data_IF_139858508767
#
_entry.id   IF_139858508767
#
_cell.length_a   1.000
_cell.length_b   1.000
_cell.length_c   1.000
_cell.angle_alpha   90.00
_cell.angle_beta   90.00
_cell.angle_gamma   90.00
#
_symmetry.space_group_name_H-M   'P 1'
#
loop_
_entity.id
_entity.type
_entity.pdbx_description
1 polymer ?
#
# COMPACT_ATOMS: atom_id res chain seq x y z
N UNK A 1 6.94 -14.35 -14.84
CA UNK A 1 6.14 -14.53 -13.16
C UNK A 1 4.97 -13.73 -12.63
N UNK A 2 4.89 -12.43 -12.15
CA UNK A 2 4.19 -11.87 -11.70
C UNK A 2 2.77 -11.75 -12.33
N UNK A 3 3.18 -11.74 -13.50
CA UNK A 3 1.75 -11.54 -14.48
C UNK A 3 1.11 -13.12 -15.23
N UNK A 4 1.59 -14.13 -14.52
CA UNK A 4 0.87 -14.97 -14.53
C UNK A 4 0.64 -15.76 -13.42
N UNK A 5 1.19 -15.65 -12.05
CA UNK A 5 0.72 -16.34 -10.73
C UNK A 5 -0.58 -16.43 -10.52
N UNK A 6 -1.42 -15.39 -10.42
CA UNK A 6 -2.99 -15.67 -10.47
C UNK A 6 -3.67 -16.42 -10.72
N UNK A 7 -3.15 -16.62 -12.27
CA UNK A 7 -3.59 -17.54 -13.11
C UNK A 7 -3.49 -19.07 -12.62
N UNK A 8 -2.30 -19.09 -12.36
CA UNK A 8 -1.96 -20.74 -11.52
C UNK A 8 -2.48 -20.81 -10.48
N UNK A 9 -2.40 -19.87 -9.61
CA UNK A 9 -3.53 -20.02 -8.01
C UNK A 9 -4.30 -18.95 -7.95
N UNK A 10 -5.40 -19.39 -7.70
CA UNK A 10 -6.72 -18.37 -7.38
C UNK A 10 -6.08 -17.43 -6.47
N UNK A 11 -5.81 -17.82 -5.41
CA UNK A 11 -5.68 -16.48 -4.35
C UNK A 11 -4.55 -16.62 -3.77
N UNK A 12 -3.62 -16.93 -4.43
CA UNK A 12 -2.29 -16.94 -4.50
C UNK A 12 -1.51 -14.98 -4.33
N UNK A 13 -0.39 -14.76 -3.80
CA UNK A 13 -0.24 -13.69 -3.96
C UNK A 13 1.57 -13.71 -3.75
N UNK A 14 2.25 -12.34 -4.04
CA UNK A 14 3.45 -11.99 -3.69
C UNK A 14 3.58 -11.31 -3.22
N UNK A 15 4.86 -10.95 -2.30
CA UNK A 15 5.47 -10.04 -1.14
C UNK A 15 6.93 -9.83 -1.73
N UNK A 16 6.65 -8.92 -2.43
CA UNK A 16 8.66 -8.61 -2.68
C UNK A 16 9.53 -7.69 -1.45
N UNK A 17 10.20 -8.46 -1.40
CA UNK A 17 10.84 -7.74 -0.31
C UNK A 17 12.22 -7.11 -1.14
N UNK A 18 12.25 -5.94 -1.61
CA UNK A 18 13.27 -5.01 -2.53
C UNK A 18 14.48 -5.21 -1.40
N UNK A 19 14.34 -4.66 -0.75
CA UNK A 19 15.76 -4.35 0.03
C UNK A 19 16.04 -5.35 0.60
N UNK A 20 16.26 -6.41 1.02
CA UNK A 20 16.00 -7.65 2.00
C UNK A 20 16.44 -8.73 0.08
N UNK A 21 16.22 -8.49 -0.92
CA UNK A 21 16.46 -9.28 -2.45
C UNK A 21 15.73 -10.48 -2.47
N UNK A 22 14.36 -10.32 -1.84
CA UNK A 22 13.84 -12.06 -1.36
C UNK A 22 12.61 -12.01 -2.21
N UNK A 23 11.73 -13.00 -2.37
CA UNK A 23 10.10 -12.91 -2.89
C UNK A 23 9.22 -13.79 -2.59
N UNK A 24 8.34 -13.94 -1.78
CA UNK A 24 7.56 -14.99 -1.18
C UNK A 24 6.65 -14.95 -1.79
N UNK A 25 6.32 -16.36 -2.18
CA UNK A 25 5.50 -16.44 -3.15
C UNK A 25 4.14 -17.68 -2.56
N UNK A 26 2.56 -16.85 -2.18
CA UNK A 26 1.61 -17.48 -1.51
C UNK A 26 0.99 -18.34 -2.75
N UNK A 27 1.09 -19.95 -2.26
CA UNK A 27 0.18 -20.98 -3.09
C UNK A 27 -0.96 -21.15 -2.48
N UNK A 28 -2.26 -20.72 -3.12
CA UNK A 28 -3.22 -20.81 -2.47
C UNK A 28 -4.10 -21.71 -3.73
N UNK A 29 -4.36 -22.85 -3.88
CA UNK A 29 -5.41 -23.74 -4.51
C UNK A 29 -6.53 -24.50 -4.58
N UNK A 30 -7.28 -24.28 -4.95
CA UNK A 30 -9.13 -25.11 -4.70
C UNK A 30 -8.45 -26.39 -4.41
N UNK A 31 -8.71 -27.37 -3.65
CA UNK A 31 -8.78 -28.68 -3.21
C UNK A 31 -10.36 -29.21 -3.54
N UNK A 32 -10.43 -30.43 -3.35
CA UNK A 32 -11.99 -31.24 -3.27
C UNK A 32 -12.09 -30.89 -1.09
N UNK A 33 -13.35 -30.95 -1.75
CA UNK A 33 -14.29 -30.62 0.06
C UNK A 33 -13.96 -31.65 0.93
N UNK A 34 -13.89 -32.47 0.62
CA UNK A 34 -13.71 -34.09 1.05
C UNK A 34 -12.08 -34.37 1.42
N UNK A 35 -11.35 -33.40 1.26
CA UNK A 35 -9.86 -33.59 1.57
C UNK A 35 -10.28 -32.65 3.22
N UNK A 36 -9.79 -33.62 4.14
CA UNK A 36 -9.70 -32.72 5.50
C UNK A 36 -8.79 -31.89 5.85
N UNK A 37 -8.81 -31.21 6.66
CA UNK A 37 -8.03 -30.05 7.28
C UNK A 37 -9.48 -29.10 8.06
N UNK A 38 -8.31 -28.72 9.13
CA UNK A 38 -9.68 -27.06 9.77
C UNK A 38 -8.67 -26.43 10.26
N UNK A 39 -7.84 -25.72 8.37
CA UNK A 39 -6.50 -24.63 8.82
C UNK A 39 -7.58 -23.63 8.81
N UNK A 40 -7.17 -22.28 9.87
CA UNK A 40 -7.33 -20.69 9.72
C UNK A 40 -6.03 -20.18 9.69
N UNK A 41 -6.68 -18.74 9.31
CA UNK A 41 -6.05 -17.76 9.12
C UNK A 41 -5.89 -16.78 10.18
N UNK A 42 -5.20 -16.90 11.19
CA UNK A 42 -5.11 -15.50 12.43
C UNK A 42 -4.24 -14.77 12.07
N UNK A 43 -4.37 -13.65 11.20
CA UNK A 43 -3.00 -13.13 10.59
C UNK A 43 -2.64 -12.57 11.70
N UNK A 44 -1.30 -12.11 11.62
CA UNK A 44 -0.45 -11.83 12.95
C UNK A 44 -0.62 -10.35 12.51
N UNK A 45 -0.71 -9.82 12.10
CA UNK A 45 -0.76 -7.91 11.90
C UNK A 45 -2.17 -7.29 12.70
N UNK A 46 -3.12 -8.78 12.99
CA UNK A 46 -4.30 -8.37 13.42
C UNK A 46 -4.60 -9.28 14.14
N UNK A 47 -3.57 -9.56 15.03
CA UNK A 47 -3.84 -10.03 16.66
C UNK A 47 -3.94 -8.91 17.45
N UNK A 48 -4.58 -8.85 18.66
CA UNK A 48 -4.98 -7.94 19.58
C UNK A 48 -3.09 -7.99 20.31
N UNK A 49 -3.04 -6.72 20.44
CA UNK A 49 -1.81 -6.36 21.30
C UNK A 49 -1.93 -5.52 22.37
N UNK A 50 -1.27 -5.49 23.36
CA UNK A 50 -1.59 -4.55 24.32
C UNK A 50 -1.16 -3.06 23.78
N UNK A 51 -1.88 -2.09 24.09
CA UNK A 51 -1.27 -0.72 23.89
C UNK A 51 -0.14 -0.46 24.01
N UNK A 52 0.81 -0.59 25.58
CA UNK A 52 1.83 -0.29 25.93
C UNK A 52 3.12 -0.85 24.97
N UNK A 53 2.76 -2.01 24.28
CA UNK A 53 3.75 -2.78 22.52
C UNK A 53 3.27 -1.59 21.87
N UNK A 54 2.08 -1.10 20.79
CA UNK A 54 1.65 -0.85 20.25
C UNK A 54 2.68 0.84 20.30
N UNK A 55 2.51 1.73 20.88
CA UNK A 55 2.86 2.67 21.64
C UNK A 55 4.26 2.76 21.42
N UNK A 56 4.95 1.52 22.53
CA UNK A 56 6.37 1.35 22.45
C UNK A 56 7.05 1.13 20.64
N UNK A 57 6.51 0.19 20.09
CA UNK A 57 6.69 0.10 19.00
C UNK A 57 6.69 1.37 18.16
N UNK A 58 5.94 2.29 18.35
CA UNK A 58 5.97 3.41 17.42
C UNK A 58 6.74 4.51 17.66
N UNK A 59 6.84 4.29 19.20
CA UNK A 59 7.74 5.14 19.63
C UNK A 59 9.36 4.97 18.89
N UNK A 60 9.49 4.10 18.71
CA UNK A 60 10.79 3.46 18.35
C UNK A 60 10.73 3.55 16.73
N UNK A 61 9.98 3.45 16.15
CA UNK A 61 9.63 3.63 14.34
C UNK A 61 9.72 5.17 14.84
N UNK A 62 9.23 6.37 15.59
CA UNK A 62 9.44 7.53 15.36
C UNK A 62 11.12 7.97 15.38
N UNK A 63 11.60 7.52 15.99
CA UNK A 63 12.70 7.34 16.52
C UNK A 63 13.79 7.14 15.26
N UNK A 64 13.62 5.94 15.04
CA UNK A 64 14.35 5.44 13.64
C UNK A 64 13.77 6.69 12.60
N UNK A 65 12.72 7.03 12.07
CA UNK A 65 12.63 8.02 11.08
C UNK A 65 13.31 9.11 11.25
N UNK A 66 13.56 9.50 12.80
CA UNK A 66 14.19 10.79 13.19
C UNK A 66 15.84 11.04 13.04
N UNK A 67 16.17 10.12 13.62
CA UNK A 67 17.21 10.06 14.16
C UNK A 67 18.27 8.26 13.18
N UNK A 68 17.46 7.85 12.63
CA UNK A 68 17.97 6.43 12.38
C UNK A 68 18.84 6.66 10.92
N UNK A 69 20.40 6.03 10.39
CA UNK A 69 19.91 5.98 9.61
C UNK A 69 19.71 4.75 8.69
N UNK A 70 20.21 4.98 7.25
CA UNK A 70 19.72 3.99 6.45
C UNK A 70 20.07 3.14 6.78
N UNK A 71 20.79 2.45 7.21
CA UNK A 71 21.56 0.69 7.42
C UNK A 71 20.50 0.51 8.57
N UNK A 72 20.17 1.43 10.06
CA UNK A 72 19.27 1.10 10.94
C UNK A 72 17.68 0.40 10.30
N UNK A 73 17.55 1.61 9.57
CA UNK A 73 15.64 1.13 8.88
C UNK A 73 16.28 0.20 8.16
N UNK A 74 17.59 -0.60 7.55
CA UNK A 74 17.50 -1.45 6.32
C UNK A 74 17.16 -3.07 7.49
N UNK A 75 18.14 -2.60 9.02
CA UNK A 75 18.14 -3.51 9.92
C UNK A 75 17.00 -4.42 10.48
N UNK A 76 15.90 -3.09 10.49
CA UNK A 76 14.43 -3.33 11.34
C UNK A 76 13.38 -5.04 10.58
N UNK A 77 13.38 -4.39 9.35
CA UNK A 77 12.79 -5.69 8.41
C UNK A 77 13.34 -6.86 8.61
N UNK A 78 14.40 -7.08 8.47
CA UNK A 78 15.52 -8.56 8.48
C UNK A 78 15.45 -9.23 10.00
N UNK A 79 14.78 -8.60 10.61
CA UNK A 79 14.10 -9.30 12.21
C UNK A 79 13.11 -9.38 12.35
N UNK A 80 12.12 -9.01 11.72
CA UNK A 80 10.59 -9.23 11.62
C UNK A 80 10.13 -10.04 10.49
N UNK A 81 10.95 -9.95 9.04
CA UNK A 81 10.26 -11.50 8.31
C UNK A 81 10.86 -12.50 8.32
N UNK A 82 11.52 -13.02 9.09
CA UNK A 82 11.89 -14.63 9.83
C UNK A 82 11.02 -14.88 11.12
N UNK A 83 10.58 -13.86 12.01
CA UNK A 83 9.54 -13.86 12.46
C UNK A 83 7.67 -14.26 11.61
N UNK A 84 7.67 -13.62 10.85
CA UNK A 84 6.26 -14.21 10.24
C UNK A 84 6.39 -15.30 9.51
N UNK A 85 7.47 -15.85 8.77
CA UNK A 85 7.74 -17.00 8.49
C UNK A 85 7.13 -17.88 9.57
N UNK A 86 8.20 -18.04 10.60
CA UNK A 86 8.17 -19.11 11.71
C UNK A 86 7.01 -19.00 12.34
N UNK A 87 5.61 -17.83 12.20
CA UNK A 87 4.14 -18.11 13.19
C UNK A 87 3.66 -18.53 11.45
N UNK A 88 4.16 -19.01 10.56
CA UNK A 88 3.06 -19.67 9.44
C UNK A 88 2.38 -18.41 8.77
N UNK A 89 2.82 -17.05 9.03
CA UNK A 89 2.14 -15.68 8.53
C UNK A 89 0.76 -16.04 9.19
N UNK A 90 0.82 -16.10 10.25
CA UNK A 90 -0.78 -16.55 10.87
C UNK A 90 -1.58 -18.04 10.57
N UNK A 91 -1.14 -18.82 9.46
CA UNK A 91 -2.06 -19.76 9.25
C UNK A 91 -1.41 -20.96 10.48
N UNK A 92 -2.98 -21.42 10.93
CA UNK A 92 -2.82 -23.02 11.63
C UNK A 92 -3.37 -24.05 11.31
N UNK A 93 -2.61 -25.30 10.89
CA UNK A 93 -3.41 -26.29 10.60
C UNK A 93 -4.23 -27.13 11.27
N UNK A 94 -5.19 -26.87 12.32
CA UNK A 94 -6.11 -27.37 12.89
C UNK A 94 -7.06 -25.94 13.89
N UNK A 95 -6.63 -24.84 13.31
CA UNK A 95 -7.17 -23.43 13.98
C UNK A 95 -6.22 -23.34 15.16
N UNK A 96 -5.25 -23.71 15.51
CA UNK A 96 -4.72 -23.21 17.16
C UNK A 96 -3.29 -23.08 17.14
N UNK A 97 -2.85 -23.98 15.87
CA UNK A 97 -1.00 -24.43 15.79
C UNK A 97 -0.75 -24.58 14.73
N UNK A 98 0.26 -23.90 14.11
CA UNK A 98 0.98 -24.10 13.12
C UNK A 98 1.98 -25.56 12.57
N UNK A 99 1.89 -26.00 11.95
CA UNK A 99 2.86 -27.45 12.17
C UNK A 99 3.64 -27.68 11.07
N UNK A 100 3.08 -26.61 9.77
CA UNK A 100 3.47 -26.52 8.21
C UNK A 100 2.88 -26.46 7.51
N UNK A 101 2.93 -26.30 5.99
CA UNK A 101 2.39 -26.12 5.16
C UNK A 101 2.23 -27.63 4.29
N UNK A 102 1.35 -27.54 3.75
CA UNK A 102 0.33 -27.02 3.19
C UNK A 102 -0.84 -27.11 4.46
N UNK A 103 -1.65 -25.87 4.62
CA UNK A 103 -2.62 -25.86 5.71
C UNK A 103 -3.48 -25.70 4.69
N UNK A 104 -4.85 -26.90 5.34
CA UNK A 104 -6.24 -26.97 4.60
C UNK A 104 -7.11 -27.12 5.28
N UNK A 105 -7.87 -26.11 5.18
CA UNK A 105 -9.08 -25.74 5.68
C UNK A 105 -10.23 -25.01 4.52
N UNK A 106 -10.99 -24.80 5.36
CA UNK A 106 -12.75 -24.05 4.57
C UNK A 106 -12.11 -22.75 4.01
N UNK A 107 -12.44 -22.26 3.17
CA UNK A 107 -12.01 -20.74 2.31
C UNK A 107 -12.36 -19.52 3.18
N UNK A 108 -13.84 -19.58 3.78
CA UNK A 108 -13.58 -18.77 4.91
C UNK A 108 -12.94 -18.70 6.17
N UNK A 109 -12.33 -19.76 6.29
CA UNK A 109 -11.44 -19.92 7.76
C UNK A 109 -9.81 -18.98 6.75
N UNK A 110 -9.76 -19.52 6.06
CA UNK A 110 -8.07 -19.73 5.04
C UNK A 110 -8.09 -18.19 4.32
N UNK A 111 -9.41 -17.47 4.10
CA UNK A 111 -9.11 -16.14 3.43
C UNK A 111 -9.73 -14.95 3.86
N UNK A 112 -9.99 -15.25 5.57
CA UNK A 112 -10.42 -14.22 6.11
C UNK A 112 -9.62 -14.34 7.56
N UNK A 113 -9.50 -13.42 8.29
CA UNK A 113 -9.03 -13.31 9.73
C UNK A 113 -9.60 -12.39 10.65
N UNK A 114 -10.45 -12.91 11.44
CA UNK A 114 -11.19 -12.07 11.83
C UNK A 114 -10.19 -11.92 13.80
N UNK A 115 -9.43 -12.19 13.67
CA UNK A 115 -8.27 -12.29 15.06
C UNK A 115 -8.46 -10.67 15.67
N UNK A 116 -8.52 -9.60 15.23
CA UNK A 116 -9.20 -8.23 15.70
C UNK A 116 -10.36 -8.28 16.57
N UNK A 117 -11.16 -8.95 16.23
CA UNK A 117 -12.93 -8.82 16.36
C UNK A 117 -13.11 -9.52 17.69
N UNK A 118 -12.24 -11.14 18.07
CA UNK A 118 -12.51 -11.66 18.63
C UNK A 118 -12.44 -11.27 20.17
N UNK A 119 -11.72 -10.46 19.93
CA UNK A 119 -11.86 -9.69 21.28
C UNK A 119 -12.77 -8.53 21.68
N UNK A 120 -13.88 -8.66 22.52
CA UNK A 120 -14.91 -8.36 22.59
C UNK A 120 -14.30 -7.77 24.45
N UNK A 121 -14.73 -6.26 24.33
CA UNK A 121 -14.11 -5.31 25.71
C UNK A 121 -13.13 -5.05 25.99
N UNK A 122 -12.84 -3.27 25.95
CA UNK A 122 -12.36 -2.54 26.76
C UNK A 122 -10.99 -2.17 26.11
N UNK A 123 -9.88 -0.52 25.92
CA UNK A 123 -9.14 -0.61 25.92
C UNK A 123 -7.95 -0.54 24.75
N UNK A 124 -8.53 -1.23 23.62
CA UNK A 124 -7.13 -1.06 22.84
C UNK A 124 -7.33 -0.63 21.41
N UNK A 125 -6.84 0.81 21.38
CA UNK A 125 -6.44 1.32 19.70
C UNK A 125 -5.88 0.55 18.67
N UNK A 126 -6.72 0.16 17.91
CA UNK A 126 -5.75 -0.55 16.41
C UNK A 126 -5.58 0.22 15.23
N UNK A 127 -4.34 0.06 15.04
CA UNK A 127 -3.92 0.36 13.89
C UNK A 127 -4.08 -0.54 12.91
N UNK A 128 -4.56 0.24 11.20
CA UNK A 128 -4.59 -0.52 10.08
C UNK A 128 -3.86 0.12 9.11
N UNK A 129 -2.79 -0.29 8.30
CA UNK A 129 -2.41 0.14 7.64
C UNK A 129 -2.61 0.26 6.10
N UNK A 130 -2.24 1.19 5.38
CA UNK A 130 -2.40 0.65 3.36
C UNK A 130 -2.17 1.98 2.81
N UNK A 131 -1.63 1.62 1.46
CA UNK A 131 -1.47 2.00 0.08
C UNK A 131 -2.10 0.83 -0.56
N UNK A 132 -3.03 0.94 -1.96
CA UNK A 132 -3.28 0.10 -2.72
C UNK A 132 -3.49 0.72 -3.69
N UNK A 133 -3.04 -0.01 -4.97
CA UNK A 133 -2.77 0.00 -6.66
C UNK A 133 -3.14 -0.64 -7.44
N UNK A 134 -4.21 -0.71 -8.21
CA UNK A 134 -4.13 -1.91 -9.58
C UNK A 134 -3.49 -0.95 -10.85
N UNK A 135 -2.59 -1.95 -11.12
CA UNK A 135 -1.95 -1.96 -12.49
C UNK A 135 -2.22 -2.95 -13.45
N UNK A 136 -2.89 -2.76 -14.22
CA UNK A 136 -3.03 -3.65 -15.93
C UNK A 136 -2.27 -4.94 -15.93
N UNK A 137 -2.31 -6.40 -16.03
CA UNK A 137 -1.47 -7.44 -15.80
C UNK A 137 -0.81 -7.11 -17.04
N UNK A 138 -0.97 -6.75 -18.42
CA UNK A 138 -0.36 -6.14 -19.86
C UNK A 138 0.72 -5.38 -19.86
N UNK A 139 0.69 -4.12 -18.06
CA UNK A 139 1.87 -3.19 -17.65
C UNK A 139 2.73 -3.73 -16.81
N UNK A 140 2.47 -4.86 -16.18
CA UNK A 140 2.97 -5.57 -14.57
C UNK A 140 4.59 -5.99 -15.09
N UNK A 141 5.17 -5.84 -15.58
CA UNK A 141 6.38 -6.31 -16.25
C UNK A 141 6.89 -5.28 -16.44
N UNK A 142 6.38 -3.95 -17.10
CA UNK A 142 6.91 -2.97 -17.23
C UNK A 142 7.37 -2.00 -16.53
N UNK A 143 6.01 -1.72 -15.81
CA UNK A 143 6.05 -1.18 -14.04
C UNK A 143 7.18 -1.59 -13.20
N UNK A 144 7.33 -3.03 -13.16
CA UNK A 144 8.45 -3.59 -12.16
C UNK A 144 9.56 -3.61 -13.01
N UNK A 145 9.75 -3.67 -13.83
CA UNK A 145 11.30 -2.82 -14.94
C UNK A 145 11.82 -1.30 -14.23
N UNK A 146 10.37 -0.78 -13.76
CA UNK A 146 11.14 0.48 -13.57
C UNK A 146 11.07 0.77 -11.85
N UNK A 147 10.44 0.03 -11.36
CA UNK A 147 10.53 -0.02 -9.85
C UNK A 147 12.00 -0.36 -9.76
N UNK A 148 12.23 -1.68 -10.27
CA UNK A 148 13.93 -2.16 -10.44
C UNK A 148 14.59 -0.74 -10.58
N UNK A 149 14.68 0.14 -11.38
CA UNK A 149 15.43 1.04 -12.41
C UNK A 149 15.31 2.29 -10.65
N UNK A 150 14.54 2.51 -10.14
CA UNK A 150 14.60 3.28 -8.82
C UNK A 150 14.80 2.56 -7.84
N UNK A 151 14.74 1.47 -7.43
CA UNK A 151 15.70 0.62 -6.93
C UNK A 151 17.36 0.48 -7.12
N UNK A 152 17.79 0.40 -7.96
CA UNK A 152 18.90 0.72 -8.68
C UNK A 152 19.90 2.13 -8.43
N UNK A 153 19.18 3.15 -7.84
CA UNK A 153 19.37 4.65 -7.84
C UNK A 153 20.05 4.44 -6.02
N UNK A 154 18.82 3.69 -5.37
CA UNK A 154 19.17 4.02 -4.04
C UNK A 154 18.22 2.72 -3.74
N UNK A 155 19.26 1.29 -2.98
CA UNK A 155 18.67 0.41 -2.74
C UNK A 155 17.77 1.04 -1.15
N UNK A 156 18.79 1.58 -0.35
CA UNK A 156 18.34 1.48 0.69
C UNK A 156 16.91 2.12 1.34
N UNK A 157 17.05 3.45 0.28
CA UNK A 157 15.82 4.07 0.30
C UNK A 157 13.93 2.98 0.30
N UNK A 158 14.23 1.78 -0.55
CA UNK A 158 12.89 0.49 -0.12
C UNK A 158 13.39 0.21 1.11
N UNK A 159 14.24 0.10 2.11
CA UNK A 159 14.03 -0.65 3.58
C UNK A 159 12.98 -0.36 4.33
N UNK A 160 12.28 0.97 4.18
CA UNK A 160 10.67 1.14 4.60
C UNK A 160 9.86 0.35 4.21
N UNK A 161 9.74 0.19 3.07
CA UNK A 161 8.96 -0.59 2.78
C UNK A 161 8.79 -2.32 2.70
N UNK A 162 9.96 -2.86 3.53
CA UNK A 162 10.43 -4.20 3.76
C UNK A 162 9.76 -4.18 5.12
N UNK A 163 9.94 -2.95 5.64
CA UNK A 163 9.47 -3.31 7.00
C UNK A 163 7.97 -3.61 7.47
N UNK A 164 7.35 -3.57 6.52
CA UNK A 164 5.46 -3.75 6.04
C UNK A 164 5.57 -4.62 5.66
N UNK A 165 5.94 -5.69 5.23
CA UNK A 165 5.66 -6.78 4.44
C UNK A 165 6.32 -6.80 2.67
N UNK A 166 6.96 -5.73 2.69
CA UNK A 166 6.85 -5.28 1.29
C UNK A 166 6.44 -4.86 0.28
N UNK A 167 6.17 -4.99 -0.86
CA UNK A 167 5.38 -5.21 -1.96
C UNK A 167 4.68 -6.04 -2.18
N UNK A 168 3.07 -5.53 -2.15
CA UNK A 168 2.15 -6.95 -2.08
C UNK A 168 1.71 -6.78 -3.85
N UNK A 169 1.88 -7.89 -4.11
CA UNK A 169 1.00 -8.07 -5.50
C UNK A 169 -0.08 -9.04 -5.43
N UNK A 170 -1.65 -8.37 -5.41
CA UNK A 170 -2.46 -9.05 -5.30
C UNK A 170 -3.20 -9.24 -7.08
N UNK A 171 -4.02 -10.07 -6.83
CA UNK A 171 -5.29 -10.15 -8.68
C UNK A 171 -6.40 -9.80 -8.57
N UNK A 172 -6.57 -9.40 -9.29
CA UNK A 172 -8.16 -8.98 -9.60
C UNK A 172 -8.58 -9.11 -11.01
N UNK A 173 -9.37 -9.48 -11.19
CA UNK A 173 -10.25 -9.82 -12.60
C UNK A 173 -11.09 -8.71 -13.29
N UNK A 174 -11.18 -8.49 -14.40
CA UNK A 174 -12.09 -7.24 -14.57
C UNK A 174 -13.75 -7.65 -14.32
N UNK A 175 -13.87 -6.13 -13.86
CA UNK A 175 -15.19 -6.11 -13.15
C UNK A 175 -16.29 -5.41 -14.18
N UNK A 176 -17.45 -5.76 -14.33
CA UNK A 176 -18.59 -4.93 -15.28
C UNK A 176 -19.07 -3.50 -14.33
N UNK A 177 -18.95 -3.63 -13.16
CA UNK A 177 -18.88 -2.31 -11.48
C UNK A 177 -19.03 -1.26 -12.50
N UNK A 178 -19.24 0.25 -12.60
CA UNK A 178 -19.02 0.98 -13.20
C UNK A 178 -17.51 1.72 -12.53
N UNK A 179 -17.04 1.78 -11.52
CA UNK A 179 -16.45 2.04 -10.64
C UNK A 179 -15.39 0.83 -10.78
N UNK A 180 -15.72 -0.37 -10.81
CA UNK A 180 -14.33 -1.59 -11.24
C UNK A 180 -13.58 -1.97 -12.00
N UNK A 181 -12.63 -2.40 -11.71
CA UNK A 181 -11.46 -3.10 -12.80
C UNK A 181 -11.89 -2.79 -14.32
N UNK A 182 -11.38 -1.82 -15.41
CA UNK A 182 -11.62 -2.54 -17.05
C UNK A 182 -10.63 -3.93 -17.39
N UNK A 183 -9.60 -3.68 -16.68
CA UNK A 183 -8.84 -5.28 -17.26
C UNK A 183 -8.57 -5.64 -15.98
N UNK A 184 -8.11 -7.43 -16.07
CA UNK A 184 -6.90 -7.79 -15.12
C UNK A 184 -6.19 -7.30 -15.17
N UNK A 185 -5.82 -7.16 -13.48
CA UNK A 185 -5.10 -6.42 -13.19
C UNK A 185 -4.04 -7.02 -11.71
N UNK A 186 -2.98 -6.90 -11.67
CA UNK A 186 -2.05 -6.78 -10.28
C UNK A 186 -2.42 -5.43 -9.69
N UNK A 187 -2.72 -5.95 -8.45
CA UNK A 187 -3.04 -4.95 -7.33
C UNK A 187 -2.10 -4.71 -6.43
N UNK A 188 -1.66 -3.08 -6.09
CA UNK A 188 0.04 -3.24 -5.50
C UNK A 188 -0.10 -3.06 -4.12
N UNK A 189 -0.23 -3.28 -3.06
CA UNK A 189 0.28 -2.64 -1.50
C UNK A 189 1.22 -2.30 -1.54
N UNK A 190 1.55 -1.26 -0.62
CA UNK A 190 2.39 -0.53 -0.11
C UNK A 190 2.25 -0.06 1.05
N UNK A 191 2.29 -0.78 2.18
CA UNK A 191 2.27 0.08 3.53
C UNK A 191 3.80 0.43 4.04
N UNK A 192 3.39 1.63 4.81
CA UNK A 192 4.62 2.68 4.97
C UNK A 192 3.99 3.30 6.42
N UNK A 193 4.77 3.77 6.77
CA UNK A 193 5.21 4.95 7.12
C UNK A 193 4.48 6.38 7.32
N UNK A 194 3.41 7.16 8.46
CA UNK A 194 2.78 8.21 8.39
C UNK A 194 3.61 9.16 9.32
N UNK A 195 3.76 9.98 9.84
CA UNK A 195 4.42 11.02 11.16
C UNK A 195 3.16 11.14 11.46
N UNK A 196 2.93 11.16 13.03
CA UNK A 196 1.67 11.98 13.40
C UNK A 196 2.05 13.30 14.20
N UNK A 197 3.62 13.82 13.75
CA UNK A 197 4.00 15.49 13.57
C UNK A 197 3.32 15.88 12.46
N UNK A 198 3.25 16.97 12.15
CA UNK A 198 2.40 18.03 11.43
C UNK A 198 3.48 18.39 10.21
N UNK A 199 3.43 18.24 9.31
CA UNK A 199 4.59 18.83 8.18
C UNK A 199 5.55 18.02 8.14
N UNK A 200 5.92 16.72 8.93
CA UNK A 200 7.11 15.53 8.62
C UNK A 200 6.67 14.75 7.76
N UNK A 201 7.98 14.64 6.75
CA UNK A 201 7.76 13.52 5.72
C UNK A 201 8.72 11.96 6.36
N UNK A 202 8.49 11.10 6.14
CA UNK A 202 8.84 9.69 6.11
C UNK A 202 10.06 9.95 5.37
N UNK A 203 11.46 9.36 5.80
CA UNK A 203 12.62 8.99 5.00
C UNK A 203 12.32 8.45 3.69
N UNK A 204 12.85 9.23 2.70
CA UNK A 204 12.52 8.56 1.57
C UNK A 204 11.21 8.51 0.79
N UNK A 205 10.96 9.71 1.20
CA UNK A 205 9.14 10.07 0.93
C UNK A 205 9.43 10.27 -0.55
N UNK A 206 10.36 10.78 -1.15
CA UNK A 206 10.09 10.71 -2.89
C UNK A 206 9.80 9.33 -3.93
N UNK A 207 10.74 8.35 -2.90
CA UNK A 207 10.44 7.31 -3.53
C UNK A 207 9.42 6.71 -3.71
N UNK A 208 8.80 6.41 -2.35
CA UNK A 208 6.85 6.21 -2.38
C UNK A 208 6.19 7.21 -3.44
N UNK A 209 6.45 8.73 -3.28
CA UNK A 209 5.64 9.73 -4.46
C UNK A 209 6.16 9.10 -6.08
N UNK A 210 7.08 8.41 -6.16
CA UNK A 210 7.56 8.52 -7.61
C UNK A 210 6.76 7.24 -7.48
N UNK A 211 6.59 6.13 -7.01
CA UNK A 211 6.37 4.90 -7.32
C UNK A 211 4.62 5.60 -7.31
N UNK A 212 4.44 5.80 -6.98
CA UNK A 212 2.43 6.02 -6.57
C UNK A 212 2.02 7.10 -8.06
N UNK A 213 2.83 7.89 -7.96
CA UNK A 213 2.82 8.74 -8.92
C UNK A 213 2.88 7.95 -10.73
N UNK A 214 4.00 7.13 -10.93
CA UNK A 214 4.37 6.31 -12.03
C UNK A 214 3.42 5.05 -12.24
N UNK A 215 3.19 4.63 -11.18
CA UNK A 215 1.80 3.77 -10.97
C UNK A 215 0.44 4.23 -11.73
N UNK A 216 0.30 5.68 -10.96
CA UNK A 216 -1.28 6.43 -11.62
C UNK A 216 -1.18 6.96 -12.58
N UNK A 217 0.36 7.15 -12.94
CA UNK A 217 0.12 8.60 -14.14
C UNK A 217 0.60 7.82 -15.49
N UNK A 218 1.96 7.01 -14.87
CA UNK A 218 2.49 6.48 -16.09
C UNK A 218 1.45 4.84 -16.99
N UNK A 219 1.04 4.18 -16.12
CA UNK A 219 0.52 2.88 -16.22
C UNK A 219 -0.93 3.25 -16.18
N UNK A 220 -1.74 4.13 -16.12
CA UNK A 220 -2.92 3.98 -16.11
C UNK A 220 -3.66 4.04 -14.92
N UNK A 221 -3.02 3.36 -14.36
CA UNK A 221 -4.14 2.89 -12.97
C UNK A 221 -5.10 3.76 -12.16
N UNK A 222 -6.00 3.14 -11.11
CA UNK A 222 -6.90 3.45 -10.88
C UNK A 222 -6.47 3.65 -9.20
N UNK A 223 -6.93 3.92 -8.30
CA UNK A 223 -6.37 5.09 -6.65
C UNK A 223 -7.36 3.74 -6.21
N UNK A 224 -7.02 3.17 -4.87
CA UNK A 224 -7.94 2.79 -4.16
C UNK A 224 -8.70 3.82 -3.42
N UNK A 225 -10.10 3.29 -3.35
CA UNK A 225 -11.07 4.49 -2.85
C UNK A 225 -11.03 4.65 -0.95
N UNK A 226 -10.53 3.19 -0.92
CA UNK A 226 -10.40 3.50 1.30
C UNK A 226 -9.12 3.28 1.47
N UNK A 227 -7.51 3.46 1.11
CA UNK A 227 -6.49 3.56 0.96
C UNK A 227 -5.20 5.01 0.36
N UNK A 228 -5.79 5.37 -0.93
CA UNK A 228 -4.90 6.14 -1.15
C UNK A 228 -5.21 7.97 -0.71
N UNK A 229 -4.61 8.29 -0.84
CA UNK A 229 -4.48 9.78 -0.69
C UNK A 229 -5.54 10.71 -1.79
N UNK A 230 -5.63 12.13 -1.04
CA UNK A 230 -6.52 13.01 -2.12
C UNK A 230 -5.79 13.01 -3.42
N UNK A 231 -4.90 13.18 -3.32
CA UNK A 231 -3.31 13.52 -4.03
C UNK A 231 -4.16 12.07 -5.86
N UNK A 232 -4.06 11.34 -5.21
CA UNK A 232 -4.41 9.76 -6.18
C UNK A 232 -5.42 10.24 -7.34
N UNK A 233 -6.23 10.59 -6.54
CA UNK A 233 -7.66 10.65 -7.23
C UNK A 233 -8.07 12.41 -7.84
N UNK A 234 -6.44 12.86 -8.38
CA UNK A 234 -6.33 13.47 -9.58
C UNK A 234 -7.10 13.32 -10.81
N UNK A 235 -7.66 13.83 -11.41
CA UNK A 235 -8.71 13.69 -12.99
C UNK A 235 -9.35 12.10 -12.52
N UNK A 236 -9.82 11.90 -11.46
CA UNK A 236 -10.61 10.40 -11.56
C UNK A 236 -11.64 11.00 -12.20
N UNK A 237 -12.70 11.63 -12.93
CA UNK A 237 -13.55 11.47 -14.24
C UNK A 237 -12.99 10.69 -15.22
N UNK A 238 -11.75 11.45 -15.82
CA UNK A 238 -10.58 10.52 -16.81
C UNK A 238 -10.75 9.13 -16.63
N UNK A 239 -10.11 8.80 -15.24
CA UNK A 239 -9.71 7.28 -14.92
C UNK A 239 -11.21 6.52 -14.99
N UNK A 240 -12.09 6.99 -14.38
CA UNK A 240 -13.44 6.16 -14.68
C UNK A 240 -14.43 6.51 -15.92
N UNK A 241 -14.09 5.87 -17.06
CA UNK A 241 -15.03 6.03 -18.22
C UNK A 241 -16.76 5.94 -18.28
N UNK A 242 -17.37 4.76 -17.16
CA UNK A 242 -19.12 5.15 -16.52
C UNK A 242 -19.08 5.59 -15.24
N UNK A 243 -18.19 6.76 -14.71
CA UNK A 243 -18.55 7.12 -13.76
C UNK A 243 -19.84 8.32 -13.87
N UNK A 244 -19.93 8.54 -14.97
CA UNK A 244 -21.63 9.34 -15.41
C UNK A 244 -22.63 8.13 -15.10
N UNK A 245 -22.51 6.79 -15.61
CA UNK A 245 -23.62 5.94 -15.06
C UNK A 245 -23.90 5.41 -13.99
N UNK A 246 -22.57 5.86 -12.83
CA UNK A 246 -22.60 5.62 -11.92
C UNK A 246 -23.56 6.87 -11.00
N UNK A 247 -23.07 7.73 -11.10
CA UNK A 247 -23.78 9.19 -10.89
C UNK A 247 -25.32 9.47 -11.31
N UNK A 248 -25.27 8.84 -12.33
CA UNK A 248 -26.63 8.39 -12.43
C UNK A 248 -27.90 7.27 -11.85
N UNK A 249 -27.16 6.92 -11.26
CA UNK A 249 -27.65 5.61 -10.64
C UNK A 249 -27.61 6.37 -9.09
N UNK A 250 -26.68 6.64 -8.92
CA UNK A 250 -26.62 7.29 -7.46
C UNK A 250 -27.59 8.17 -7.01
N UNK A 251 -28.33 9.44 -8.38
CA UNK A 251 -28.87 10.48 -7.95
C UNK A 251 -30.25 9.85 -7.86
N UNK A 252 -30.23 8.76 -8.58
CA UNK A 252 -32.20 7.74 -9.03
C UNK A 252 -32.11 7.09 -7.18
N UNK A 253 -31.39 6.70 -6.62
CA UNK A 253 -31.56 6.03 -5.34
C UNK A 253 -30.97 6.55 -3.95
N UNK A 254 -30.53 7.78 -3.95
CA UNK A 254 -30.28 8.52 -3.16
C UNK A 254 -30.22 10.19 -3.43
N UNK A 255 -31.61 10.57 -4.04
CA UNK A 255 -31.63 11.71 -4.47
C UNK A 255 -31.75 12.97 -3.74
N UNK A 256 -31.65 12.86 -2.09
CA UNK A 256 -31.45 13.26 -0.95
C UNK A 256 -29.95 14.07 -0.67
N UNK A 257 -29.07 13.31 -1.38
CA UNK A 257 -27.71 12.67 -0.93
C UNK A 257 -27.50 12.58 0.64
N UNK A 258 -28.27 11.28 1.19
CA UNK A 258 -28.02 11.19 2.47
C UNK A 258 -26.82 10.29 2.66
N UNK A 259 -26.24 9.55 1.82
CA UNK A 259 -25.37 8.78 1.39
C UNK A 259 -23.83 9.47 0.69
N UNK A 260 -24.16 11.02 0.58
CA UNK A 260 -22.74 11.64 -0.08
C UNK A 260 -22.23 12.62 1.50
N UNK A 261 -20.99 12.93 0.85
CA UNK A 261 -20.33 13.42 1.75
C UNK A 261 -19.03 14.55 0.83
N UNK A 262 -18.93 15.47 1.74
CA UNK A 262 -18.15 16.97 1.10
C UNK A 262 -16.85 16.27 0.36
N UNK A 263 -16.28 14.78 1.05
CA UNK A 263 -15.32 14.28 0.38
C UNK A 263 -15.66 13.78 -0.76
N UNK A 264 -16.37 12.34 -0.54
CA UNK A 264 -16.97 11.90 -1.42
C UNK A 264 -17.42 12.43 -3.04
N UNK A 265 -18.10 13.77 -3.02
CA UNK A 265 -18.68 14.59 -4.02
C UNK A 265 -17.48 15.27 -4.67
N UNK A 266 -16.47 15.59 -3.99
CA UNK A 266 -14.95 16.16 -4.43
C UNK A 266 -14.48 14.88 -4.75
N UNK A 267 -13.77 14.04 -4.82
CA UNK A 267 -13.50 12.78 -5.59
C UNK A 267 -13.79 11.98 -6.93
N UNK A 268 -15.37 12.31 -6.66
CA UNK A 268 -15.95 11.82 -7.67
C UNK A 268 -16.37 12.62 -8.84
N UNK A 269 -16.05 14.02 -8.40
CA UNK A 269 -16.00 15.08 -9.63
C UNK A 269 -17.49 15.66 -9.75
N UNK A 270 -18.12 16.15 -8.30
CA UNK A 270 -19.18 15.97 -8.56
C UNK A 270 -19.45 17.57 -8.24
N UNK A 271 -19.15 17.82 -6.90
CA UNK A 271 -18.73 19.30 -6.61
C UNK A 271 -17.17 19.16 -5.55
N UNK A 272 -16.45 20.45 -6.12
CA UNK A 272 -15.48 21.00 -5.69
C UNK A 272 -14.28 19.88 -6.03
N UNK A 273 -13.07 19.63 -5.41
CA UNK A 273 -11.79 19.31 -5.24
C UNK A 273 -11.35 18.23 -4.47
N UNK A 274 -10.91 17.04 -4.46
CA UNK A 274 -10.34 16.47 -3.47
C UNK A 274 -8.74 17.10 -3.16
N UNK A 275 -8.02 17.71 -4.06
CA UNK A 275 -6.97 18.23 -4.52
C UNK A 275 -6.64 19.90 -3.53
N UNK A 276 -5.82 19.93 -3.05
CA UNK A 276 -6.01 21.10 -1.84
C UNK A 276 -4.25 21.57 -2.19
N UNK A 277 -4.41 22.83 -2.77
CA UNK A 277 -2.72 23.23 -3.19
C UNK A 277 -2.55 24.35 -2.30
N UNK A 278 -2.56 23.80 -0.78
CA UNK A 278 -1.65 24.82 0.15
C UNK A 278 -0.50 24.72 0.89
N UNK A 279 0.77 25.31 1.42
CA UNK A 279 1.46 25.07 1.88
C UNK A 279 1.88 23.93 2.65
N UNK A 280 2.95 22.76 2.20
CA UNK A 280 2.80 21.91 3.09
C UNK A 280 1.59 20.60 2.27
N UNK A 281 0.87 21.05 1.41
CA UNK A 281 -0.38 19.93 0.79
C UNK A 281 0.58 18.27 0.67
N UNK A 282 1.86 18.09 0.16
CA UNK A 282 2.40 17.38 -0.37
C UNK A 282 2.96 16.08 0.91
N UNK A 283 3.10 16.49 2.50
CA UNK A 283 3.24 15.60 3.60
C UNK A 283 2.05 15.49 3.54
N UNK A 284 0.93 15.59 3.51
CA UNK A 284 -0.54 15.26 4.02
C UNK A 284 -0.28 14.46 2.71
N UNK A 285 -0.66 14.51 1.81
CA UNK A 285 -0.82 13.72 0.56
C UNK A 285 -2.24 14.26 -0.44
N UNK A 286 -2.38 15.51 0.17
CA UNK A 286 -3.96 16.23 -0.13
C UNK A 286 -3.08 16.94 -1.83
N UNK A 287 -2.11 16.92 -2.20
CA UNK A 287 -1.61 17.43 -3.72
C UNK A 287 -0.68 16.79 -4.44
N UNK A 288 -0.31 16.78 -5.37
CA UNK A 288 1.24 16.66 -5.90
C UNK A 288 1.98 17.98 -5.71
N UNK A 289 3.47 17.72 -5.58
CA UNK A 289 3.78 19.47 -5.66
C UNK A 289 3.97 20.26 -6.88
N UNK A 290 3.78 21.65 -6.95
CA UNK A 290 4.33 22.15 -8.02
C UNK A 290 5.35 23.33 -7.98
N UNK A 291 5.31 23.51 -6.02
CA UNK A 291 6.33 24.70 -5.95
C UNK A 291 6.82 24.13 -4.74
N UNK A 292 7.69 24.86 -4.16
CA UNK A 292 8.63 24.54 -3.33
C UNK A 292 7.65 24.01 -1.64
N UNK A 293 6.89 25.18 -1.70
CA UNK A 293 6.00 25.84 -0.70
C UNK A 293 5.18 24.52 -0.47
N UNK A 294 4.80 23.82 -1.50
CA UNK A 294 3.76 22.62 -0.65
C UNK A 294 4.86 21.17 -0.88
N UNK A 295 5.73 21.70 -0.04
CA UNK A 295 6.93 20.79 0.53
C UNK A 295 7.08 20.64 1.90
N UNK A 296 7.65 20.40 2.56
CA UNK A 296 8.03 20.21 4.64
C UNK A 296 9.49 21.06 3.92
N UNK A 297 9.79 21.65 5.45
CA UNK A 297 10.64 22.52 5.21
C UNK A 297 12.80 22.11 4.95
N UNK A 298 12.89 22.75 4.50
CA UNK A 298 14.49 21.23 3.52
C UNK A 298 14.07 20.67 2.36
N UNK A 299 12.70 20.80 2.01
CA UNK A 299 12.99 20.20 0.66
C UNK A 299 12.29 21.33 -0.63
N UNK A 300 12.29 20.60 -1.40
CA UNK A 300 12.33 21.23 -3.24
C UNK A 300 11.44 20.33 -3.74
N UNK A 301 10.76 20.60 -4.68
CA UNK A 301 9.46 20.13 -5.34
C UNK A 301 10.64 19.82 -6.66
N UNK A 302 11.03 18.70 -7.04
CA UNK A 302 11.94 18.18 -8.18
C UNK A 302 11.05 17.27 -8.84
N UNK A 303 11.66 16.79 -10.19
CA UNK A 303 11.40 15.50 -10.36
C UNK A 303 12.03 14.74 -10.16
N UNK A 304 11.18 13.43 -10.39
CA UNK A 304 11.36 11.65 -10.46
C UNK A 304 12.62 11.56 -10.81
N UNK A 305 13.19 10.60 -10.43
CA UNK A 305 14.70 10.24 -11.01
C UNK A 305 14.69 8.81 -12.37
N UNK A 306 13.38 8.50 -12.34
CA UNK A 306 13.15 7.39 -13.17
C UNK A 306 11.92 7.50 -14.03
N UNK A 307 10.46 8.20 -13.44
CA UNK A 307 9.85 9.11 -13.94
C UNK A 307 9.87 10.59 -13.64
N UNK A 308 9.98 11.03 -14.99
CA UNK A 308 10.69 12.42 -14.89
C UNK A 308 9.36 13.78 -14.51
N UNK A 309 8.25 12.89 -15.37
CA UNK A 309 6.86 13.65 -15.11
C UNK A 309 6.03 13.56 -14.13
N UNK A 310 6.44 12.78 -13.09
CA UNK A 310 6.15 12.60 -11.66
C UNK A 310 7.19 13.86 -10.90
N UNK A 311 6.30 14.55 -9.23
CA UNK A 311 6.84 15.89 -9.10
C UNK A 311 6.96 15.49 -7.34
N UNK A 312 7.99 15.11 -7.08
CA UNK A 312 8.72 14.84 -5.66
C UNK A 312 9.04 15.39 -4.81
N UNK A 313 9.38 15.82 -3.37
CA UNK A 313 9.45 16.82 -2.52
C UNK A 313 11.29 15.65 -2.16
N UNK A 314 12.26 16.18 -2.70
CA UNK A 314 13.57 16.01 -2.54
C UNK A 314 14.40 16.93 -1.47
N UNK A 315 14.54 16.48 -0.68
CA UNK A 315 15.62 16.91 0.74
C UNK A 315 16.61 18.04 -0.60
N UNK A 316 17.23 19.13 -0.12
CA UNK A 316 18.16 20.08 -0.19
C UNK A 316 19.02 19.61 0.17
N UNK A 317 20.20 18.94 -0.93
CA UNK A 317 21.69 18.74 -0.99
C UNK A 317 22.28 19.88 -0.02
N UNK A 318 22.87 20.03 1.03
CA UNK A 318 24.22 20.91 1.45
C UNK A 318 24.81 21.32 0.08
N UNK A 319 25.03 22.79 -0.27
CA UNK A 319 25.95 23.52 -1.01
C UNK A 319 27.07 22.52 -0.58
N UNK A 320 28.09 21.97 -1.92
CA UNK A 320 29.01 21.43 -1.31
C UNK A 320 29.50 20.11 -0.83
N UNK A 321 28.25 19.32 -0.67
CA UNK A 321 28.25 17.73 -0.71
C UNK A 321 29.19 16.94 -1.89
N UNK A 322 30.10 17.30 -2.44
CA UNK A 322 30.31 15.97 -4.01
C UNK A 322 29.45 14.75 -3.50
N UNK A 323 28.73 14.35 -4.69
CA UNK A 323 28.31 13.13 -4.71
C UNK A 323 29.97 11.98 -4.89
N UNK A 324 29.68 11.28 -3.18
CA UNK A 324 30.24 10.01 -3.70
C UNK A 324 29.47 9.37 -4.16
N UNK A 325 29.56 8.10 -5.71
CA UNK A 325 28.80 7.99 -6.08
C UNK A 325 28.11 6.38 -5.40
#
# INVERSE_FOLDING_TARGET
>A
MVAVWGRHHEFGDISWLPAQGKVVLRKDDRINVSTPGDGANNFLAFRPKPAAEIIHGREEEDRLQDEGSDDAICQAPRVQSPVFKEEGFGFTNDGESFTGYPVVGYQHRIQASDACQDVLEEEEEHDCLYLWDPVALSNATAFIKDVMRLWDRNQKAFCGIDLYMGILFRYVTVSTAYLGEAEDSIVLDIAYYRSRVEGRLVVHANVFDELEQMALYKYGRRPHWGKNRNSAFNDTVGRYPRLGEFLEVKARFDPDGVFSSEWSDQVLGVEGSAISMVPGCTVEGLCTCTDDAHCAPGYVCSSGKVYPDARVCSAVQPQGATAQL
#
